data_IF_960315828315
#
_entry.id   IF_960315828315
#
_cell.length_a   1.000
_cell.length_b   1.000
_cell.length_c   1.000
_cell.angle_alpha   90.00
_cell.angle_beta   90.00
_cell.angle_gamma   90.00
#
_symmetry.space_group_name_H-M   'P 1'
#
loop_
_entity.id
_entity.type
_entity.pdbx_description
1 polymer ?
#
# COMPACT_ATOMS: atom_id res chain seq x y z
N UNK A 1 54.69 42.23 46.44
CA UNK A 1 53.95 43.06 45.06
C UNK A 1 52.27 42.72 45.67
N UNK A 2 52.08 43.44 46.30
CA UNK A 2 50.29 43.42 47.01
C UNK A 2 49.44 43.49 45.46
N UNK A 3 48.54 42.41 45.70
CA UNK A 3 47.46 41.74 44.71
C UNK A 3 46.63 42.53 45.65
N UNK A 4 45.32 43.99 45.70
CA UNK A 4 44.25 44.85 46.09
C UNK A 4 43.36 44.56 44.84
N UNK A 5 42.82 43.33 44.85
CA UNK A 5 40.99 42.74 44.65
C UNK A 5 40.30 43.56 45.33
N UNK A 6 39.57 44.45 45.31
CA UNK A 6 38.48 44.68 45.89
C UNK A 6 37.04 44.97 44.62
N UNK A 7 36.67 43.54 44.53
CA UNK A 7 35.16 43.49 44.32
C UNK A 7 34.84 42.29 44.00
N UNK A 8 33.80 41.70 44.69
CA UNK A 8 32.76 40.79 44.69
C UNK A 8 33.13 39.56 44.17
N UNK A 9 34.08 38.94 43.88
CA UNK A 9 34.40 37.30 44.39
C UNK A 9 34.98 36.75 45.09
N UNK A 10 34.69 37.10 46.48
CA UNK A 10 35.12 36.65 47.31
C UNK A 10 33.94 36.08 47.91
N UNK A 11 33.49 34.93 47.48
CA UNK A 11 32.72 34.01 47.91
C UNK A 11 32.60 32.57 47.14
N UNK A 12 33.99 32.04 46.66
CA UNK A 12 33.74 31.38 46.05
C UNK A 12 35.04 30.18 47.02
N UNK A 13 35.95 31.31 47.56
CA UNK A 13 37.33 30.48 48.25
C UNK A 13 36.71 30.76 49.58
N UNK A 14 36.38 29.66 50.39
CA UNK A 14 35.90 29.41 52.23
C UNK A 14 35.20 27.96 52.29
N UNK A 15 35.27 27.12 51.40
CA UNK A 15 36.10 26.39 52.31
C UNK A 15 36.63 25.05 51.18
N UNK A 16 37.87 24.03 51.13
CA UNK A 16 38.45 23.63 52.04
C UNK A 16 39.98 23.84 51.50
N UNK A 17 40.81 24.54 52.01
CA UNK A 17 42.26 24.10 51.97
C UNK A 17 42.19 23.57 53.62
N UNK A 18 43.42 23.12 53.71
CA UNK A 18 44.11 22.50 54.44
C UNK A 18 43.75 21.24 55.10
N UNK A 19 44.18 20.22 54.98
CA UNK A 19 45.30 19.32 55.47
C UNK A 19 45.86 18.42 54.29
N UNK A 20 47.28 18.23 53.75
CA UNK A 20 48.33 18.87 54.52
C UNK A 20 49.27 17.41 54.24
N UNK A 21 50.52 17.07 54.14
CA UNK A 21 51.65 16.53 54.12
C UNK A 21 51.61 15.04 53.90
N UNK A 22 52.57 14.46 53.41
CA UNK A 22 53.21 13.35 53.25
C UNK A 22 54.09 12.71 54.60
N UNK A 23 53.61 11.78 54.54
CA UNK A 23 54.94 10.40 55.00
C UNK A 23 54.82 8.87 54.48
N UNK A 24 54.87 8.50 53.68
CA UNK A 24 55.45 6.90 53.74
C UNK A 24 53.75 5.97 52.96
N UNK A 25 52.85 6.45 53.20
CA UNK A 25 51.54 6.23 53.61
C UNK A 25 50.61 5.46 53.14
N UNK A 26 50.07 4.14 53.47
CA UNK A 26 48.98 3.47 52.68
C UNK A 26 48.16 3.70 52.78
N UNK A 27 47.14 3.62 51.06
CA UNK A 27 46.06 3.71 51.09
C UNK A 27 45.55 3.56 49.17
N UNK A 28 45.55 2.70 49.05
CA UNK A 28 44.14 2.86 47.88
C UNK A 28 44.19 3.75 47.19
N UNK A 29 45.11 4.02 45.91
CA UNK A 29 44.85 4.93 45.20
C UNK A 29 43.65 4.13 44.34
N UNK A 30 42.12 4.77 44.36
CA UNK A 30 41.13 5.03 43.42
C UNK A 30 41.29 5.51 41.79
N UNK A 31 41.79 4.96 41.33
CA UNK A 31 41.19 5.21 40.20
C UNK A 31 40.25 5.15 39.45
N UNK A 32 39.37 6.13 40.03
CA UNK A 32 38.22 6.44 39.21
C UNK A 32 38.09 6.78 37.53
N UNK A 33 38.16 5.48 36.89
CA UNK A 33 37.70 5.52 35.49
C UNK A 33 36.27 5.92 35.34
N UNK A 34 35.48 6.99 34.88
CA UNK A 34 34.61 7.20 34.61
C UNK A 34 34.52 6.80 33.27
N UNK A 35 34.30 5.63 32.98
CA UNK A 35 33.88 5.12 31.46
C UNK A 35 32.60 5.31 31.76
N UNK A 36 31.76 6.27 31.04
CA UNK A 36 30.54 6.23 30.60
C UNK A 36 30.40 5.58 29.25
N UNK A 37 29.81 4.44 29.32
CA UNK A 37 29.22 3.73 27.86
C UNK A 37 27.70 3.95 28.31
N UNK A 38 27.41 4.69 26.72
CA UNK A 38 25.76 4.97 26.53
C UNK A 38 25.79 3.98 25.71
N UNK A 39 25.54 2.61 25.47
CA UNK A 39 25.33 2.01 24.03
C UNK A 39 23.37 2.61 24.22
N UNK A 40 23.11 3.29 22.85
CA UNK A 40 21.73 3.28 22.13
C UNK A 40 21.51 2.07 21.11
N UNK A 41 20.65 1.40 21.30
CA UNK A 41 20.81 0.12 20.31
C UNK A 41 19.02 0.44 19.75
N UNK A 42 19.17 0.52 18.05
CA UNK A 42 17.86 1.04 17.24
C UNK A 42 17.73 -0.10 16.76
N UNK A 43 16.73 -1.03 16.73
CA UNK A 43 16.14 -1.89 16.25
C UNK A 43 15.57 -1.36 15.07
N UNK A 44 16.58 -1.12 13.89
CA UNK A 44 15.90 -0.57 12.71
C UNK A 44 14.99 -1.63 11.37
N UNK A 45 13.56 -1.86 11.71
CA UNK A 45 13.17 -2.61 10.77
C UNK A 45 12.75 -1.77 9.11
N UNK A 46 12.75 -3.16 8.39
CA UNK A 46 12.67 -2.50 6.78
C UNK A 46 10.91 -2.51 6.24
N UNK A 47 10.91 -1.70 6.02
CA UNK A 47 9.08 -1.93 5.50
C UNK A 47 9.02 -2.63 4.81
N UNK A 48 7.46 -3.47 4.64
CA UNK A 48 6.74 -4.58 4.22
C UNK A 48 5.99 -4.23 2.71
N UNK A 49 6.24 -3.92 1.70
CA UNK A 49 5.04 -3.93 0.50
C UNK A 49 4.65 -5.05 0.32
N UNK A 50 3.04 -5.00 0.84
CA UNK A 50 2.28 -6.24 0.49
C UNK A 50 0.81 -5.87 -0.04
N UNK A 51 0.81 -5.82 -1.53
CA UNK A 51 -0.89 -6.15 -1.68
C UNK A 51 -0.92 -7.25 -2.19
N UNK A 52 -2.18 -7.64 -1.83
CA UNK A 52 -2.98 -8.88 -1.94
C UNK A 52 -4.23 -8.75 -2.64
N UNK A 53 -4.28 -9.97 -3.69
CA UNK A 53 -6.05 -10.28 -3.43
C UNK A 53 -6.28 -11.29 -2.68
N UNK A 54 -7.74 -11.13 -2.36
CA UNK A 54 -8.74 -11.98 -1.73
C UNK A 54 -8.47 -13.54 -2.49
N UNK A 55 -8.15 -14.92 -2.20
CA UNK A 55 -8.15 -16.15 -1.74
C UNK A 55 -9.32 -16.27 -3.51
N UNK A 56 -9.15 -17.05 -4.60
CA UNK A 56 -10.13 -17.58 -5.28
C UNK A 56 -11.77 -17.75 -4.52
N UNK A 57 -12.76 -17.77 -4.84
CA UNK A 57 -13.69 -17.64 -4.49
C UNK A 57 -14.64 -16.45 -4.50
N UNK A 58 -15.53 -16.29 -3.47
CA UNK A 58 -16.37 -15.24 -2.89
C UNK A 58 -15.71 -13.94 -2.85
N UNK A 59 -14.30 -13.44 -2.47
CA UNK A 59 -13.63 -12.87 -2.28
C UNK A 59 -12.43 -12.55 -3.60
N UNK A 60 -12.57 -13.52 -4.97
CA UNK A 60 -11.61 -12.96 -5.82
C UNK A 60 -12.56 -14.33 -7.11
N UNK A 61 -13.30 -13.73 -7.70
CA UNK A 61 -13.68 -14.21 -9.26
C UNK A 61 -13.32 -13.85 -9.94
N UNK A 62 -12.12 -13.29 -10.53
CA UNK A 62 -11.28 -12.35 -11.68
C UNK A 62 -11.08 -13.55 -12.92
N UNK A 63 -10.73 -15.14 -12.52
CA UNK A 63 -10.74 -16.02 -13.13
C UNK A 63 -12.02 -16.35 -13.41
N UNK A 64 -13.20 -16.51 -13.09
CA UNK A 64 -14.13 -17.10 -13.56
C UNK A 64 -14.49 -16.52 -15.45
N UNK A 65 -14.61 -17.47 -16.00
CA UNK A 65 -14.38 -16.89 -17.33
C UNK A 65 -16.32 -16.13 -18.03
N UNK A 66 -16.10 -16.25 -18.47
CA UNK A 66 -17.87 -15.58 -19.48
C UNK A 66 -17.71 -15.90 -20.69
N UNK A 67 -19.26 -16.43 -21.45
CA UNK A 67 -19.24 -17.21 -22.35
C UNK A 67 -20.59 -16.74 -23.08
N UNK A 68 -20.10 -16.59 -24.50
CA UNK A 68 -21.77 -16.00 -25.32
C UNK A 68 -22.28 -14.63 -25.06
N UNK A 69 -21.15 -14.03 -24.93
CA UNK A 69 -21.81 -12.42 -24.61
C UNK A 69 -22.18 -11.65 -26.31
N UNK A 70 -23.29 -11.10 -26.05
CA UNK A 70 -24.00 -10.10 -27.22
C UNK A 70 -24.00 -8.59 -26.93
N UNK A 71 -23.90 -8.09 -27.46
CA UNK A 71 -23.45 -6.21 -27.60
C UNK A 71 -24.61 -5.98 -26.98
N UNK A 72 -24.23 -4.80 -25.75
CA UNK A 72 -24.91 -4.81 -24.33
C UNK A 72 -24.86 -5.12 -22.92
N UNK A 73 -24.09 -6.71 -23.33
CA UNK A 73 -24.13 -7.22 -21.97
C UNK A 73 -22.69 -6.94 -21.09
N UNK A 74 -23.25 -7.28 -19.87
CA UNK A 74 -21.92 -6.79 -19.12
C UNK A 74 -21.74 -7.86 -18.02
N UNK A 75 -20.61 -8.29 -17.85
CA UNK A 75 -20.25 -9.41 -16.64
C UNK A 75 -19.50 -8.40 -15.48
N UNK A 76 -19.78 -8.96 -14.86
CA UNK A 76 -19.12 -8.32 -13.09
C UNK A 76 -18.37 -9.66 -12.56
N UNK A 77 -17.23 -9.68 -11.79
CA UNK A 77 -16.25 -9.96 -10.98
C UNK A 77 -15.92 -9.16 -9.81
N UNK A 78 -15.88 -10.04 -8.64
CA UNK A 78 -15.15 -9.35 -7.45
C UNK A 78 -14.28 -9.60 -7.17
N UNK A 79 -13.01 -8.88 -6.50
CA UNK A 79 -11.87 -9.30 -5.91
C UNK A 79 -11.93 -8.40 -4.41
N UNK A 80 -11.26 -8.61 -3.56
CA UNK A 80 -10.78 -8.00 -2.31
C UNK A 80 -9.00 -7.42 -2.65
N UNK A 81 -9.05 -6.14 -2.38
CA UNK A 81 -7.99 -5.76 -2.47
C UNK A 81 -7.36 -5.27 -1.34
N UNK A 82 -5.76 -5.77 -0.72
CA UNK A 82 -5.68 -5.48 0.68
C UNK A 82 -4.13 -5.32 0.64
N UNK A 83 -3.85 -4.22 1.80
CA UNK A 83 -2.44 -3.95 1.59
C UNK A 83 -2.20 -3.96 3.22
N UNK A 84 -2.78 -5.60 4.00
CA UNK A 84 -2.69 -6.04 4.98
C UNK A 84 -1.76 -6.47 6.12
N UNK A 85 -0.55 -7.02 5.42
CA UNK A 85 0.56 -7.56 6.34
C UNK A 85 1.97 -6.54 5.68
N UNK A 86 1.76 -5.92 4.82
CA UNK A 86 2.51 -4.31 4.77
C UNK A 86 2.33 -3.75 5.54
N UNK A 87 3.84 -2.89 6.23
CA UNK A 87 3.36 -2.30 7.42
C UNK A 87 3.84 -0.65 6.45
N UNK A 88 3.97 -0.43 5.05
CA UNK A 88 3.91 1.27 4.53
C UNK A 88 3.02 1.38 3.99
N UNK A 89 2.73 2.47 3.87
CA UNK A 89 1.60 2.86 3.14
C UNK A 89 2.17 3.35 1.42
N UNK A 90 1.60 2.95 0.52
CA UNK A 90 1.82 2.87 -0.62
C UNK A 90 1.40 4.67 -1.16
N UNK A 91 2.45 5.05 -2.33
CA UNK A 91 2.07 6.13 -3.33
C UNK A 91 1.06 5.90 -3.55
N UNK A 92 0.65 4.82 -4.26
CA UNK A 92 -0.55 4.57 -5.41
C UNK A 92 -0.62 3.13 -5.61
N UNK A 93 -1.48 2.58 -6.50
CA UNK A 93 -2.37 1.23 -6.73
C UNK A 93 -2.50 1.30 -8.29
N UNK A 94 -1.86 0.77 -8.93
CA UNK A 94 -2.17 0.48 -10.56
C UNK A 94 -2.80 -0.44 -10.86
N UNK A 95 -3.76 -0.38 -11.82
CA UNK A 95 -3.94 -1.90 -12.54
C UNK A 95 -3.11 -1.92 -13.90
N UNK A 96 -2.83 -3.04 -14.37
CA UNK A 96 -2.01 -3.46 -16.09
C UNK A 96 -3.25 -4.63 -16.43
N UNK A 97 -3.88 -4.48 -17.08
CA UNK A 97 -4.29 -5.41 -17.86
C UNK A 97 -3.70 -6.22 -19.18
N UNK A 98 -3.51 -7.01 -19.58
CA UNK A 98 -2.91 -7.99 -20.81
C UNK A 98 -4.16 -9.05 -21.54
N UNK A 99 -3.86 -9.22 -22.38
CA UNK A 99 -4.87 -10.40 -23.08
C UNK A 99 -4.02 -11.41 -23.90
N UNK A 100 -4.19 -13.22 -23.40
CA UNK A 100 -3.71 -14.32 -24.34
C UNK A 100 -4.54 -15.11 -23.90
N UNK A 101 -4.76 -15.52 -24.79
CA UNK A 101 -5.03 -15.77 -26.36
C UNK A 101 -5.81 -13.69 -26.12
N UNK A 102 -5.36 -13.05 -27.63
CA UNK A 102 -5.93 -12.32 -27.97
C UNK A 102 -7.08 -12.03 -29.07
N UNK A 103 -7.60 -11.02 -29.04
CA UNK A 103 -8.62 -11.04 -30.40
C UNK A 103 -9.47 -9.84 -30.58
N UNK A 104 -10.32 -9.24 -31.41
CA UNK A 104 -11.20 -8.26 -31.75
C UNK A 104 -11.74 -7.80 -30.38
N UNK A 105 -12.12 -8.71 -29.26
CA UNK A 105 -12.34 -8.10 -28.18
C UNK A 105 -11.84 -7.53 -27.13
N UNK A 106 -10.10 -6.82 -27.42
CA UNK A 106 -9.71 -6.61 -26.41
C UNK A 106 -8.89 -5.52 -27.80
N UNK A 107 -8.71 -5.60 -28.55
CA UNK A 107 -8.07 -4.84 -29.59
C UNK A 107 -8.70 -3.96 -30.00
N UNK A 108 -9.83 -3.96 -30.36
CA UNK A 108 -11.10 -2.84 -30.58
C UNK A 108 -11.38 -1.67 -29.16
N UNK A 109 -10.64 -0.54 -29.44
CA UNK A 109 -11.08 0.00 -28.50
C UNK A 109 -12.21 1.03 -28.47
N UNK A 110 -13.22 1.05 -29.55
CA UNK A 110 -14.77 1.21 -29.44
C UNK A 110 -15.23 0.29 -29.40
N UNK A 111 -15.13 -0.95 -29.88
CA UNK A 111 -16.58 -1.33 -30.26
C UNK A 111 -16.12 -2.97 -29.36
N UNK A 112 -14.83 -3.33 -29.04
CA UNK A 112 -14.52 -3.83 -28.05
C UNK A 112 -14.45 -4.13 -26.40
N UNK A 113 -14.04 -5.15 -25.59
CA UNK A 113 -14.48 -4.86 -23.94
C UNK A 113 -14.33 -3.33 -23.81
N UNK A 114 -14.90 -3.14 -22.92
CA UNK A 114 -14.74 -1.96 -21.76
C UNK A 114 -14.77 -2.19 -20.68
N UNK A 115 -13.77 -1.80 -19.80
CA UNK A 115 -13.83 -1.92 -18.38
C UNK A 115 -14.04 -0.77 -17.31
N UNK A 116 -14.59 -1.30 -16.26
CA UNK A 116 -15.04 -0.10 -15.24
C UNK A 116 -14.35 -0.78 -13.88
N UNK A 117 -14.10 -0.10 -12.93
CA UNK A 117 -13.90 -0.71 -11.42
C UNK A 117 -14.36 0.32 -10.44
N UNK A 118 -15.25 -0.53 -9.42
CA UNK A 118 -16.30 0.28 -8.43
C UNK A 118 -15.35 -0.36 -7.11
N UNK A 119 -15.43 0.36 -5.99
CA UNK A 119 -15.64 -0.04 -4.75
C UNK A 119 -16.65 0.13 -3.98
N UNK A 120 -16.90 -0.78 -2.79
CA UNK A 120 -17.81 -0.93 -2.27
C UNK A 120 -17.27 -0.72 -0.87
N UNK A 121 -18.22 0.24 0.47
CA UNK A 121 -17.34 0.05 1.65
C UNK A 121 -17.77 -0.83 2.21
N UNK A 122 -18.07 -1.58 1.85
CA UNK A 122 -18.51 -3.02 2.76
C UNK A 122 -18.38 -4.71 1.26
N UNK A 123 -18.34 -5.76 1.84
CA UNK A 123 -18.43 -6.50 0.56
C UNK A 123 -19.48 -6.64 0.21
N UNK A 124 -19.46 -6.84 -1.19
CA UNK A 124 -20.70 -6.84 -2.13
C UNK A 124 -21.20 -8.37 -1.97
N UNK A 125 -22.74 -8.25 -2.15
CA UNK A 125 -23.65 -9.32 -2.32
C UNK A 125 -23.69 -9.76 -3.24
N UNK A 126 -22.94 -10.85 -3.18
CA UNK A 126 -23.09 -11.43 -4.82
C UNK A 126 -24.21 -12.29 -4.70
N UNK A 127 -25.16 -12.70 -6.35
CA UNK A 127 -26.30 -13.22 -6.97
C UNK A 127 -26.01 -13.77 -7.79
N UNK A 128 -26.85 -14.54 -8.44
CA UNK A 128 -26.95 -15.53 -9.76
C UNK A 128 -25.88 -16.62 -9.86
N UNK A 129 -25.45 -17.19 -10.92
CA UNK A 129 -25.13 -18.41 -11.33
C UNK A 129 -24.17 -18.12 -11.89
N UNK A 130 -22.87 -19.03 -11.53
CA UNK A 130 -21.56 -19.50 -12.49
C UNK A 130 -22.39 -19.26 -14.17
N UNK A 131 -21.68 -18.85 -15.59
CA UNK A 131 -20.71 -17.68 -15.06
C UNK A 131 -21.49 -16.24 -15.09
N UNK A 132 -23.10 -16.38 -14.69
CA UNK A 132 -23.48 -14.67 -15.11
C UNK A 132 -23.45 -14.24 -13.20
N UNK A 133 -22.84 -14.01 -12.83
CA UNK A 133 -22.93 -13.46 -11.36
C UNK A 133 -23.04 -11.72 -11.40
N UNK A 134 -24.02 -11.19 -10.51
CA UNK A 134 -24.26 -10.20 -10.36
C UNK A 134 -23.82 -9.61 -8.98
N UNK A 135 -23.89 -8.17 -8.38
CA UNK A 135 -23.15 -7.51 -7.50
C UNK A 135 -24.09 -6.44 -6.77
N UNK A 136 -24.34 -6.51 -5.71
CA UNK A 136 -25.09 -5.34 -5.10
C UNK A 136 -24.01 -4.44 -3.53
N UNK A 137 -23.79 -3.55 -4.03
CA UNK A 137 -23.76 -2.65 -2.48
C UNK A 137 -24.70 -2.42 -1.70
N UNK A 138 -24.19 -2.50 -0.44
CA UNK A 138 -25.19 -2.60 0.84
C UNK A 138 -24.67 -1.01 1.50
N UNK A 139 -23.09 -0.48 1.10
CA UNK A 139 -22.82 0.53 1.32
C UNK A 139 -22.69 1.33 0.58
N UNK A 140 -21.55 2.62 0.51
CA UNK A 140 -21.53 3.50 -0.21
C UNK A 140 -20.38 3.34 -1.61
N UNK A 141 -20.29 3.11 -2.76
CA UNK A 141 -20.02 2.58 -3.79
C UNK A 141 -19.29 4.24 -4.33
N UNK A 142 -18.05 3.53 -4.69
CA UNK A 142 -16.79 4.84 -5.03
C UNK A 142 -16.39 4.26 -6.18
N UNK A 143 -15.72 5.28 -7.75
CA UNK A 143 -15.47 4.84 -8.55
C UNK A 143 -14.15 4.79 -8.27
N UNK A 144 -13.47 3.71 -8.61
CA UNK A 144 -11.88 3.60 -9.13
C UNK A 144 -11.40 3.52 -10.02
N UNK A 145 -12.40 2.88 -10.82
CA UNK A 145 -11.83 3.46 -12.58
C UNK A 145 -12.70 3.56 -13.70
N UNK A 146 -12.39 4.81 -13.96
CA UNK A 146 -13.61 5.31 -14.98
C UNK A 146 -13.50 4.13 -16.51
N UNK A 147 -14.68 4.12 -16.86
CA UNK A 147 -14.85 3.05 -18.33
C UNK A 147 -13.94 3.66 -19.73
N UNK A 148 -13.30 2.74 -19.72
CA UNK A 148 -12.48 2.37 -20.97
C UNK A 148 -11.85 1.28 -21.51
N UNK A 149 -11.11 1.27 -22.68
CA UNK A 149 -10.98 -0.19 -23.23
C UNK A 149 -10.08 -0.68 -22.16
N UNK A 150 -10.42 -2.18 -22.40
CA UNK A 150 -9.89 -3.34 -21.28
C UNK A 150 -9.30 -3.78 -21.19
N UNK A 151 -7.79 -3.33 -22.24
CA UNK A 151 -6.31 -3.17 -22.37
C UNK A 151 -6.01 -1.78 -21.79
N UNK A 152 -4.97 -2.28 -21.23
CA UNK A 152 -4.32 -0.61 -19.96
C UNK A 152 -2.87 -1.32 -19.34
N UNK A 153 -2.03 -0.73 -19.31
CA UNK A 153 -0.97 -0.51 -18.66
C UNK A 153 -0.53 0.54 -17.85
N UNK A 154 -0.46 0.50 -16.40
CA UNK A 154 -0.66 1.27 -15.15
C UNK A 154 -1.28 1.93 -15.13
N UNK A 155 -2.30 1.78 -15.02
CA UNK A 155 -3.59 2.49 -14.78
C UNK A 155 -3.70 2.87 -13.41
N UNK A 156 -3.78 4.08 -12.85
CA UNK A 156 -3.73 4.69 -11.53
C UNK A 156 -5.31 4.35 -11.31
N UNK A 157 -5.38 3.82 -9.61
CA UNK A 157 -7.10 3.61 -9.34
C UNK A 157 -6.76 4.46 -8.38
N UNK A 158 -8.00 5.09 -8.23
CA UNK A 158 -8.23 6.08 -7.17
C UNK A 158 -9.15 5.71 -6.31
N UNK A 159 -9.38 6.43 -5.22
CA UNK A 159 -10.08 5.85 -4.18
C UNK A 159 -10.19 4.84 -3.42
N UNK A 160 -8.67 4.39 -3.22
CA UNK A 160 -8.43 3.37 -2.02
C UNK A 160 -8.26 3.36 -1.10
N UNK A 161 -8.38 2.94 -0.17
CA UNK A 161 -7.93 3.05 1.52
C UNK A 161 -7.12 2.01 1.18
N UNK A 162 -6.81 0.88 0.56
CA UNK A 162 -5.53 0.34 1.00
C UNK A 162 -3.98 0.43 0.55
N UNK A 163 -4.58 1.93 -0.18
CA UNK A 163 -3.19 2.34 -0.17
C UNK A 163 -2.51 2.79 1.11
N UNK A 164 -3.32 2.34 2.13
CA UNK A 164 -3.06 2.86 3.92
C UNK A 164 -2.32 1.09 4.32
N UNK A 165 -1.63 0.90 4.88
CA UNK A 165 -1.35 -0.53 5.76
C UNK A 165 -2.84 -0.60 6.55
N UNK A 166 -2.92 -2.01 6.52
CA UNK A 166 -4.35 -2.41 7.38
C UNK A 166 -5.41 -2.41 7.01
N UNK A 167 -5.46 -1.68 5.40
CA UNK A 167 -6.61 -1.63 4.74
C UNK A 167 -6.31 -2.37 3.49
N UNK A 168 -8.37 -2.20 3.33
CA UNK A 168 -8.84 -3.61 2.12
C UNK A 168 -10.10 -2.70 1.74
N UNK A 169 -9.90 -2.68 0.46
CA UNK A 169 -11.23 -2.63 -0.68
C UNK A 169 -11.65 -4.01 -0.90
N UNK A 170 -13.22 -3.77 -1.35
CA UNK A 170 -14.14 -4.70 -2.10
C UNK A 170 -14.03 -4.01 -3.28
N UNK A 171 -13.56 -4.70 -4.41
CA UNK A 171 -13.55 -4.27 -5.92
C UNK A 171 -14.56 -4.95 -6.31
N UNK A 172 -15.37 -4.18 -7.40
CA UNK A 172 -15.54 -4.85 -8.48
C UNK A 172 -15.24 -4.50 -10.07
N UNK A 173 -15.45 -5.37 -10.82
CA UNK A 173 -14.81 -5.08 -11.89
C UNK A 173 -15.97 -5.38 -12.75
N UNK A 174 -15.89 -4.84 -13.92
CA UNK A 174 -17.34 -4.97 -14.77
C UNK A 174 -16.70 -4.60 -16.04
N UNK A 175 -16.89 -5.86 -16.85
CA UNK A 175 -16.66 -5.24 -18.55
C UNK A 175 -17.99 -5.20 -18.96
N UNK A 176 -18.21 -4.72 -20.09
CA UNK A 176 -18.75 -4.26 -21.09
C UNK A 176 -18.59 -4.43 -22.52
N UNK A 177 -19.20 -5.22 -22.94
CA UNK A 177 -19.08 -5.80 -24.36
C UNK A 177 -20.41 -4.06 -25.01
N UNK A 178 -19.74 -2.57 -25.84
CA UNK A 178 -20.68 -2.04 -26.16
C UNK A 178 -21.88 -2.29 -27.01
N UNK A 179 -22.86 -1.89 -26.86
CA UNK A 179 -24.23 -1.98 -27.95
C UNK A 179 -23.73 -1.75 -29.65
N UNK A 180 -22.56 -1.04 -29.48
CA UNK A 180 -22.07 -0.95 -30.88
C UNK A 180 -21.65 -1.78 -31.53
N UNK A 181 -21.02 -3.10 -30.87
CA UNK A 181 -20.33 -3.87 -31.34
C UNK A 181 -20.88 -4.49 -32.13
N UNK A 182 -20.50 -5.09 -33.50
CA UNK A 182 -21.25 -5.53 -34.62
C UNK A 182 -20.54 -7.17 -34.87
N UNK A 183 -20.79 -7.53 -36.08
CA UNK A 183 -20.65 -9.02 -36.15
C UNK A 183 -19.27 -9.59 -36.44
N UNK A 184 -18.25 -8.61 -36.72
CA UNK A 184 -16.61 -8.92 -36.62
C UNK A 184 -16.80 -9.15 -34.93
N UNK A 185 -17.08 -9.33 -34.28
CA UNK A 185 -16.62 -9.41 -32.97
C UNK A 185 -17.45 -10.48 -32.25
N UNK A 186 -18.34 -11.17 -33.24
CA UNK A 186 -18.65 -12.83 -33.04
C UNK A 186 -17.44 -13.98 -32.75
N UNK A 187 -18.07 -14.80 -31.89
CA UNK A 187 -16.86 -15.68 -31.93
C UNK A 187 -15.78 -15.57 -31.66
N UNK A 188 -15.31 -14.50 -31.04
CA UNK A 188 -14.11 -13.92 -30.73
C UNK A 188 -13.93 -14.40 -29.09
N UNK A 189 -12.79 -14.81 -28.91
CA UNK A 189 -12.35 -15.21 -27.28
C UNK A 189 -11.08 -14.26 -26.93
N UNK A 190 -11.13 -14.05 -25.71
CA UNK A 190 -9.82 -12.88 -25.00
C UNK A 190 -9.94 -13.63 -24.06
N UNK A 191 -8.63 -14.14 -23.14
CA UNK A 191 -8.14 -13.78 -21.99
C UNK A 191 -7.69 -12.79 -21.48
N UNK A 192 -8.49 -12.06 -20.28
CA UNK A 192 -7.81 -11.23 -19.84
C UNK A 192 -6.92 -11.50 -18.51
N UNK A 193 -5.56 -11.06 -18.24
CA UNK A 193 -5.27 -10.62 -17.12
C UNK A 193 -5.16 -9.52 -16.42
N UNK A 194 -5.65 -9.72 -15.26
CA UNK A 194 -5.75 -8.17 -14.49
C UNK A 194 -4.79 -8.18 -13.38
N UNK A 195 -3.45 -7.21 -13.73
CA UNK A 195 -2.54 -7.61 -12.39
C UNK A 195 -2.57 -5.92 -11.33
N UNK A 196 -2.66 -6.63 -10.16
CA UNK A 196 -2.48 -4.57 -9.03
C UNK A 196 -1.00 -4.74 -8.88
N UNK A 197 -0.39 -3.58 -8.98
CA UNK A 197 0.84 -3.32 -8.17
C UNK A 197 0.85 -2.05 -7.65
N UNK A 198 1.08 -2.29 -5.87
CA UNK A 198 1.09 -1.26 -5.42
C UNK A 198 2.91 -0.64 -5.14
N UNK A 199 3.05 0.43 -5.11
CA UNK A 199 4.18 1.23 -5.01
C UNK A 199 4.87 2.00 -4.04
N UNK A 200 5.32 2.03 -3.35
CA UNK A 200 6.24 2.32 -2.27
C UNK A 200 6.51 4.34 -2.20
N UNK A 201 6.16 4.79 -1.21
CA UNK A 201 6.49 5.98 -1.20
C UNK A 201 7.89 6.53 -1.22
N UNK A 202 8.21 7.36 -1.62
CA UNK A 202 9.76 8.34 -1.73
C UNK A 202 10.30 7.65 -0.35
N UNK A 203 11.32 7.48 -0.21
CA UNK A 203 12.10 7.61 1.13
C UNK A 203 12.36 8.85 1.81
N UNK A 204 11.86 8.92 3.44
CA UNK A 204 12.21 10.58 3.64
C UNK A 204 12.99 10.06 4.85
N UNK A 205 13.98 10.81 5.21
CA UNK A 205 15.16 10.70 6.96
C UNK A 205 13.80 10.77 7.21
N UNK A 206 13.91 9.62 8.62
CA UNK A 206 13.87 9.55 9.96
C UNK A 206 14.23 10.10 10.60
#
# INVERSE_FOLDING_TARGET
MGLNLKTTTGKVIASLALVGTAAGVAGLGTYGAFTSSTSASNTVASGIVNIALGATGTTNRLSVAASGLVPGDTVQRVATLANATGNQNLSAITLTTAASPTSLLDTNTTMGLQVTVDNCSTAWTEAGTAPAYTYTCSGTTTSVLASRPVIGANLTLANLTSVTAGHTDNLRVTLTLPSTADNTLQNQSSTIAFNFTGTQRTATNQ
#
